data_IF_700026208459
#
_entry.id   IF_700026208459
#
_cell.length_a   1.000
_cell.length_b   1.000
_cell.length_c   1.000
_cell.angle_alpha   90.00
_cell.angle_beta   90.00
_cell.angle_gamma   90.00
#
_symmetry.space_group_name_H-M   'P 1'
#
loop_
_entity.id
_entity.type
_entity.pdbx_description
1 polymer ?
#
# COMPACT_ATOMS: atom_id res chain seq x y z
N UNK A 1 19.95 12.57 -9.73
CA UNK A 1 18.15 12.18 -10.36
C UNK A 1 17.90 10.85 -9.24
N UNK A 2 18.86 9.99 -8.92
CA UNK A 2 18.48 8.36 -8.42
C UNK A 2 17.54 9.34 -6.70
N UNK A 3 18.38 10.09 -6.11
CA UNK A 3 17.58 10.80 -5.14
C UNK A 3 16.35 11.31 -5.06
N UNK A 4 15.92 11.97 -6.10
CA UNK A 4 14.41 11.99 -6.49
C UNK A 4 13.46 10.74 -7.05
N UNK A 5 13.73 9.32 -6.80
CA UNK A 5 12.72 8.28 -6.81
C UNK A 5 12.23 7.68 -5.62
N UNK A 6 13.45 8.25 -4.38
CA UNK A 6 13.35 7.79 -3.12
C UNK A 6 12.41 8.11 -2.74
N UNK A 7 11.47 8.95 -2.47
CA UNK A 7 10.30 9.29 -2.43
C UNK A 7 8.90 7.97 -2.22
N UNK A 8 9.13 7.11 -3.60
CA UNK A 8 8.53 6.56 -4.01
C UNK A 8 8.46 4.72 -3.66
N UNK A 9 9.62 4.59 -2.74
CA UNK A 9 10.09 3.27 -2.10
C UNK A 9 8.66 3.19 -0.96
N UNK A 10 8.15 4.47 -0.39
CA UNK A 10 7.28 3.85 0.92
C UNK A 10 6.19 3.73 0.26
N UNK A 11 5.51 4.29 -1.20
CA UNK A 11 4.04 3.73 -1.34
C UNK A 11 4.25 2.50 -2.09
N UNK A 12 5.35 2.28 -2.19
CA UNK A 12 5.86 1.05 -3.20
C UNK A 12 5.82 -0.48 -1.96
N UNK A 13 6.27 -0.09 -0.65
CA UNK A 13 6.40 -0.98 0.11
C UNK A 13 4.49 -1.19 0.74
N UNK A 14 4.10 0.07 0.92
CA UNK A 14 2.56 0.02 1.10
C UNK A 14 1.51 -0.93 0.43
N UNK A 15 2.09 -1.07 -0.81
CA UNK A 15 1.27 -2.16 -2.06
C UNK A 15 1.48 -3.23 -1.68
N UNK A 16 2.80 -3.59 -1.32
CA UNK A 16 2.77 -4.78 -0.85
C UNK A 16 1.66 -5.89 0.44
N UNK A 17 1.52 -4.94 0.78
CA UNK A 17 0.10 -5.76 1.88
C UNK A 17 -1.28 -6.05 0.29
N UNK A 18 -0.92 -5.96 -0.31
CA UNK A 18 -2.27 -6.32 -1.86
C UNK A 18 -1.15 -7.75 -2.45
N UNK A 19 0.02 -7.74 -2.20
CA UNK A 19 0.63 -9.63 -2.39
C UNK A 19 0.11 -10.84 -1.86
N UNK A 20 -0.70 -10.82 -1.18
CA UNK A 20 -1.01 -12.08 -0.32
C UNK A 20 -1.54 -12.85 -1.10
N UNK A 21 -2.30 -13.06 -2.36
CA UNK A 21 -2.36 -14.28 -3.37
C UNK A 21 -0.90 -14.67 -3.72
N UNK A 22 -0.25 -13.69 -4.23
CA UNK A 22 1.12 -14.13 -4.83
C UNK A 22 2.31 -14.92 -3.83
N UNK A 23 1.73 -14.41 -2.50
CA UNK A 23 2.89 -15.32 -1.25
C UNK A 23 1.78 -16.54 -1.22
N UNK A 24 0.82 -16.58 -1.06
CA UNK A 24 -0.16 -17.71 -0.94
C UNK A 24 0.04 -19.05 -2.07
N UNK A 25 -0.05 -18.60 -2.85
CA UNK A 25 -0.40 -18.95 -4.42
C UNK A 25 0.84 -20.17 -4.72
N UNK A 26 2.30 -19.30 -4.57
CA UNK A 26 3.78 -19.36 -4.98
C UNK A 26 4.94 -19.43 -3.91
N UNK A 27 4.75 -19.76 -2.78
CA UNK A 27 5.86 -20.07 -1.43
C UNK A 27 6.80 -20.07 -1.64
N UNK A 28 7.45 -20.72 -2.97
CA UNK A 28 8.65 -21.33 -2.96
C UNK A 28 9.27 -20.33 -4.44
N UNK A 29 8.12 -19.37 -4.60
CA UNK A 29 8.80 -17.93 -5.61
C UNK A 29 9.54 -17.42 -5.07
N UNK A 30 10.86 -17.20 -5.33
CA UNK A 30 12.24 -16.09 -4.49
C UNK A 30 11.39 -14.64 -4.92
N UNK A 31 10.79 -13.73 -5.73
CA UNK A 31 10.23 -13.04 -5.64
C UNK A 31 8.84 -12.82 -4.51
N UNK A 32 7.79 -13.92 -4.34
CA UNK A 32 7.20 -14.30 -3.49
C UNK A 32 7.56 -14.02 -1.90
N UNK A 33 8.81 -14.75 -1.66
CA UNK A 33 9.48 -14.60 -0.42
C UNK A 33 10.08 -13.20 -0.33
N UNK A 34 10.74 -12.58 -1.34
CA UNK A 34 11.45 -11.18 -0.98
C UNK A 34 10.15 -10.02 -0.50
N UNK A 35 8.87 -10.54 -1.50
CA UNK A 35 7.66 -9.38 -0.82
C UNK A 35 7.52 -9.57 0.40
N UNK A 36 7.04 -10.97 0.87
CA UNK A 36 6.89 -11.41 2.09
C UNK A 36 7.98 -10.94 3.42
N UNK A 37 8.99 -11.04 3.21
CA UNK A 37 10.59 -10.52 4.08
C UNK A 37 10.41 -8.63 4.16
N UNK A 38 9.68 -8.22 2.90
CA UNK A 38 9.88 -6.68 3.13
C UNK A 38 8.41 -6.29 3.07
N UNK A 39 7.68 -6.66 3.42
CA UNK A 39 6.12 -6.74 3.98
C UNK A 39 6.66 -7.20 5.38
N UNK A 40 7.19 -7.80 6.03
CA UNK A 40 6.92 -8.30 7.46
C UNK A 40 7.90 -7.19 8.25
N UNK A 41 8.96 -6.71 7.14
CA UNK A 41 9.89 -5.27 7.71
C UNK A 41 9.38 -4.30 7.94
N UNK A 42 8.40 -4.03 6.97
CA UNK A 42 7.80 -3.08 6.34
C UNK A 42 6.66 -2.68 7.58
N UNK A 43 5.93 -3.74 8.00
CA UNK A 43 4.97 -3.82 9.51
C UNK A 43 5.43 -3.87 10.80
N UNK A 44 6.39 -4.31 11.02
CA UNK A 44 7.36 -3.74 11.96
C UNK A 44 7.65 -2.76 12.59
N UNK A 45 7.46 -1.65 12.18
CA UNK A 45 7.60 -0.27 12.15
C UNK A 45 5.92 0.12 12.40
N UNK A 46 5.62 0.23 13.67
CA UNK A 46 4.80 0.84 14.23
C UNK A 46 3.90 2.57 13.58
N UNK A 47 2.88 2.33 13.04
CA UNK A 47 2.37 3.96 12.86
C UNK A 47 2.84 3.90 11.52
N UNK A 48 3.99 3.68 10.41
CA UNK A 48 4.81 3.56 9.57
C UNK A 48 3.69 4.46 8.55
N UNK A 49 2.71 4.32 8.06
CA UNK A 49 2.26 5.33 7.43
C UNK A 49 1.74 6.47 7.67
N UNK A 50 1.69 6.78 8.71
CA UNK A 50 1.04 8.28 9.61
C UNK A 50 2.72 8.81 9.73
N UNK A 51 3.62 8.04 10.26
CA UNK A 51 5.13 8.80 10.06
C UNK A 51 5.48 9.31 8.61
N UNK A 52 5.02 8.16 7.78
CA UNK A 52 5.30 8.35 6.24
C UNK A 52 4.53 9.74 6.01
N UNK A 53 3.77 10.10 6.01
CA UNK A 53 2.88 11.58 5.35
C UNK A 53 3.37 12.48 6.14
N UNK A 54 3.60 12.23 7.59
CA UNK A 54 4.02 13.74 8.24
C UNK A 54 4.97 14.02 7.42
N UNK A 55 6.23 12.82 7.65
CA UNK A 55 7.81 13.48 7.27
C UNK A 55 7.38 14.05 5.86
N UNK A 56 6.95 12.92 4.96
CA UNK A 56 6.87 13.58 3.81
C UNK A 56 6.20 15.10 3.20
N UNK A 57 4.94 15.32 3.82
CA UNK A 57 4.76 16.63 4.34
C UNK A 57 5.65 17.71 4.72
N UNK A 58 6.53 17.70 5.71
CA UNK A 58 7.04 18.59 6.58
C UNK A 58 8.31 18.78 5.60
N UNK A 59 8.54 17.53 4.84
CA UNK A 59 9.80 17.85 3.61
C UNK A 59 9.71 18.63 2.37
N UNK A 60 8.25 18.13 1.75
CA UNK A 60 8.18 18.64 0.52
C UNK A 60 7.34 19.99 0.95
N UNK A 61 7.27 20.37 1.71
CA UNK A 61 7.07 21.94 2.09
C UNK A 61 8.17 22.85 2.40
N UNK A 62 9.84 22.36 2.87
CA UNK A 62 10.67 23.26 2.84
C UNK A 62 11.84 22.98 1.83
N UNK A 63 11.80 24.46 1.44
CA UNK A 63 12.20 24.83 0.29
C UNK A 63 14.01 24.86 0.18
N UNK A 64 14.85 24.36 1.32
CA UNK A 64 16.12 23.69 1.57
C UNK A 64 15.88 22.04 0.45
N UNK A 65 15.68 21.64 0.30
CA UNK A 65 15.41 20.58 -0.34
C UNK A 65 15.14 20.65 -1.97
N UNK A 66 15.60 20.02 -2.53
CA UNK A 66 15.82 20.44 -4.05
C UNK A 66 13.79 19.91 -5.27
N UNK A 67 13.97 20.97 -5.41
CA UNK A 67 12.56 20.99 -6.50
C UNK A 67 11.97 19.92 -6.73
N UNK A 68 12.78 18.68 -7.23
CA UNK A 68 12.48 17.88 -7.83
C UNK A 68 11.83 16.47 -7.40
N UNK A 69 12.86 16.72 -5.62
CA UNK A 69 12.61 15.67 -4.39
C UNK A 69 11.21 16.19 -4.15
N UNK A 70 10.98 17.64 -3.94
CA UNK A 70 9.74 18.14 -3.24
C UNK A 70 8.14 17.52 -4.05
N UNK A 71 8.50 17.55 -5.42
CA UNK A 71 7.56 17.27 -5.96
C UNK A 71 7.65 16.00 -6.08
N UNK A 72 8.18 14.71 -6.29
CA UNK A 72 8.18 13.12 -5.62
C UNK A 72 7.62 13.24 -4.60
N UNK A 73 7.90 13.65 -3.33
CA UNK A 73 7.65 13.60 -2.22
C UNK A 73 5.98 13.90 -2.26
N UNK A 74 5.36 14.88 -3.01
CA UNK A 74 3.99 15.41 -3.18
C UNK A 74 3.19 14.32 -3.66
N UNK A 75 3.84 13.74 -5.12
CA UNK A 75 3.39 12.92 -5.83
C UNK A 75 3.21 11.26 -4.66
N UNK A 76 4.29 11.05 -4.00
CA UNK A 76 4.57 9.57 -3.16
C UNK A 76 3.14 9.40 -1.91
N UNK A 77 3.01 11.18 -1.39
CA UNK A 77 2.31 11.48 -1.03
C UNK A 77 0.46 11.27 -1.13
N UNK A 78 0.39 11.31 -2.90
CA UNK A 78 -0.88 11.11 -3.55
C UNK A 78 -0.77 9.81 -3.59
N UNK A 79 0.00 9.01 -4.46
CA UNK A 79 0.00 7.55 -4.25
C UNK A 79 -0.37 6.60 -3.23
N UNK A 80 0.32 6.95 -2.03
CA UNK A 80 0.20 6.56 -0.86
C UNK A 80 -1.60 6.51 0.00
N UNK A 81 -2.12 7.54 -0.22
CA UNK A 81 -3.28 7.97 0.02
C UNK A 81 -4.11 7.40 -1.03
N UNK A 82 -4.11 7.16 -2.77
CA UNK A 82 -4.60 6.48 -3.55
C UNK A 82 -4.64 4.74 -2.96
N UNK A 83 -3.77 4.58 -2.29
CA UNK A 83 -3.17 2.70 -1.74
C UNK A 83 -4.39 2.51 -0.75
N UNK A 84 -5.20 3.57 0.09
CA UNK A 84 -6.35 3.23 0.77
C UNK A 84 -7.51 2.70 0.01
N UNK A 85 -7.93 3.01 -1.03
CA UNK A 85 -8.92 3.17 -2.02
C UNK A 85 -9.50 1.83 -2.02
N UNK A 86 -8.53 0.63 -2.26
CA UNK A 86 -9.13 -0.42 -2.18
C UNK A 86 -9.01 -1.19 -0.68
N UNK A 87 -8.47 -0.99 0.11
CA UNK A 87 -8.92 -1.22 1.35
C UNK A 87 -10.86 -0.64 1.85
N UNK A 88 -10.89 0.50 1.49
CA UNK A 88 -11.88 1.22 1.42
C UNK A 88 -12.86 0.27 0.55
N UNK A 89 -13.23 0.23 -0.42
CA UNK A 89 -13.94 -0.47 -1.40
C UNK A 89 -14.42 -1.72 -0.61
N UNK A 90 -13.25 -2.72 -0.38
CA UNK A 90 -13.24 -4.12 0.32
C UNK A 90 -14.06 -3.89 1.28
N UNK A 91 -13.65 -3.07 2.37
CA UNK A 91 -14.30 -3.06 3.77
C UNK A 91 -16.13 -2.34 3.53
N UNK A 92 -16.41 -1.72 2.56
CA UNK A 92 -17.62 -1.01 2.15
C UNK A 92 -17.92 -2.27 1.49
N UNK A 93 -18.00 -2.58 0.51
CA UNK A 93 -18.55 -4.02 -0.13
C UNK A 93 -18.87 -4.61 1.26
N UNK A 94 -18.11 -5.33 1.64
CA UNK A 94 -18.33 -6.43 2.49
C UNK A 94 -19.55 -5.86 4.07
N UNK A 95 -19.30 -4.33 4.00
CA UNK A 95 -20.59 -3.93 5.31
C UNK A 95 -22.07 -3.64 4.03
N UNK A 96 -22.17 -3.36 3.21
CA UNK A 96 -22.87 -3.48 2.29
C UNK A 96 -23.75 -4.96 2.13
N UNK A 97 -22.85 -6.17 1.46
CA UNK A 97 -22.74 -7.64 1.49
C UNK A 97 -23.48 -7.83 2.96
N UNK A 98 -23.20 -7.79 3.86
CA UNK A 98 -23.65 -8.53 5.35
C UNK A 98 -24.75 -7.67 5.20
N UNK A 99 -25.04 -6.26 4.92
CA UNK A 99 -26.41 -5.64 5.69
C UNK A 99 -27.55 -6.15 4.62
N UNK A 100 -27.03 -6.26 3.21
CA UNK A 100 -28.24 -7.14 2.56
C UNK A 100 -28.22 -8.49 2.67
N UNK A 101 -28.13 -9.26 3.59
CA UNK A 101 -28.18 -10.93 3.22
C UNK A 101 -26.98 -11.55 2.53
N UNK A 102 -26.46 -10.73 1.88
CA UNK A 102 -25.76 -11.32 0.83
C UNK A 102 -24.91 -12.39 1.59
N UNK A 103 -25.17 -13.47 1.40
CA UNK A 103 -23.76 -14.53 1.74
C UNK A 103 -23.03 -14.43 0.14
N UNK A 104 -21.82 -13.66 0.54
CA UNK A 104 -20.90 -14.10 -0.76
C UNK A 104 -20.26 -15.13 -0.50
N UNK A 105 -20.78 -15.99 -0.17
CA UNK A 105 -20.10 -17.08 -0.68
C UNK A 105 -21.00 -18.14 -1.73
N UNK A 106 -22.08 -17.71 -2.19
CA UNK A 106 -22.74 -17.93 -3.03
C UNK A 106 -22.42 -17.43 -4.50
N UNK A 107 -21.64 -16.58 -4.48
CA UNK A 107 -20.75 -15.50 -5.63
C UNK A 107 -19.87 -16.05 -6.01
N UNK A 108 -18.84 -16.72 -4.24
CA UNK A 108 -17.41 -17.35 -4.74
C UNK A 108 -17.86 -18.61 -5.09
N UNK A 109 -18.85 -19.55 -4.66
CA UNK A 109 -19.11 -21.03 -5.31
C UNK A 109 -19.98 -21.41 -6.82
N UNK A 110 -19.96 -20.49 -7.22
CA UNK A 110 -20.38 -20.40 -8.70
C UNK A 110 -19.70 -20.43 -9.87
N UNK A 111 -18.27 -20.32 -9.47
CA UNK A 111 -17.16 -20.23 -10.96
C UNK A 111 -16.10 -21.49 -10.52
N UNK A 112 -16.89 -22.51 -9.92
CA UNK A 112 -16.41 -23.86 -10.40
C UNK A 112 -17.60 -24.76 -10.96
#
# INVERSE_FOLDING_TARGET
>A
KFVSVLPYLFPLLESLQYAGPLVTSHPDNPVAQAVAVAYTLYRSIPFAPFLTLLSFSFLSSNPAFNRQVRFNLSQAITLDVALLFPGVLATVGAFVANGLGADLSEFAGSAE
#
